data_IF_328301384825
#
_entry.id   IF_328301384825
#
_cell.length_a   1.000
_cell.length_b   1.000
_cell.length_c   1.000
_cell.angle_alpha   90.00
_cell.angle_beta   90.00
_cell.angle_gamma   90.00
#
_symmetry.space_group_name_H-M   'P 1'
#
loop_
_entity.id
_entity.type
_entity.pdbx_description
1 polymer ?
#
# COMPACT_ATOMS: atom_id res chain seq x y z
N UNK A 1 -3.01 -15.62 6.91
CA UNK A 1 -1.61 -15.26 7.79
C UNK A 1 -0.53 -14.92 6.61
N UNK A 2 -0.13 -13.94 6.88
CA UNK A 2 1.36 -13.57 5.75
C UNK A 2 2.51 -13.18 6.58
N UNK A 3 3.78 -13.17 5.48
CA UNK A 3 5.07 -12.38 6.18
C UNK A 3 4.94 -10.99 5.13
N UNK A 4 5.72 -10.29 6.07
CA UNK A 4 6.20 -9.18 5.19
C UNK A 4 6.47 -8.93 3.61
N UNK A 5 7.98 -9.87 3.54
CA UNK A 5 8.36 -10.44 2.67
C UNK A 5 7.29 -11.20 1.52
N UNK A 6 6.24 -12.08 1.81
CA UNK A 6 5.42 -12.65 0.71
C UNK A 6 4.30 -11.72 0.02
N UNK A 7 3.95 -10.55 1.20
CA UNK A 7 3.36 -9.33 1.01
C UNK A 7 4.09 -8.79 -0.15
N UNK A 8 5.22 -8.38 0.28
CA UNK A 8 6.04 -7.66 -0.82
C UNK A 8 6.23 -8.09 -1.98
N UNK A 9 6.23 -9.36 -1.96
CA UNK A 9 6.45 -9.73 -3.40
C UNK A 9 5.48 -10.27 -4.28
N UNK A 10 4.07 -10.21 -3.83
CA UNK A 10 3.05 -10.66 -4.35
C UNK A 10 2.77 -8.99 -5.11
N UNK A 11 2.35 -8.07 -3.82
CA UNK A 11 2.65 -6.45 -4.60
C UNK A 11 3.58 -6.20 -5.56
N UNK A 12 5.06 -6.60 -5.73
CA UNK A 12 5.66 -6.49 -6.87
C UNK A 12 5.51 -7.39 -7.99
N UNK A 13 4.78 -8.23 -7.65
CA UNK A 13 4.10 -9.03 -8.79
C UNK A 13 3.11 -7.97 -9.72
N UNK A 14 2.38 -7.85 -8.76
CA UNK A 14 1.39 -6.61 -9.17
C UNK A 14 1.38 -5.41 -10.07
N UNK A 15 2.76 -4.60 -9.16
CA UNK A 15 3.45 -3.97 -10.24
C UNK A 15 4.31 -4.05 -11.56
N UNK A 16 4.43 -5.41 -11.38
CA UNK A 16 5.34 -5.90 -12.58
C UNK A 16 3.69 -6.29 -13.59
N UNK A 17 3.22 -5.77 -14.13
CA UNK A 17 1.63 -6.42 -14.61
C UNK A 17 1.43 -7.87 -14.77
N UNK A 18 1.60 -8.40 -13.47
CA UNK A 18 1.51 -9.64 -13.25
C UNK A 18 2.05 -10.60 -13.23
N UNK A 19 3.65 -10.20 -13.29
CA UNK A 19 4.96 -11.02 -13.56
C UNK A 19 5.19 -11.22 -12.20
N UNK A 20 6.26 -12.48 -12.20
CA UNK A 20 7.13 -13.14 -10.98
C UNK A 20 7.55 -14.10 -11.59
N UNK A 21 9.41 -14.00 -11.33
CA UNK A 21 10.67 -14.91 -11.70
C UNK A 21 10.16 -15.13 -13.15
N UNK A 22 9.94 -13.89 -14.07
CA UNK A 22 10.46 -14.21 -15.55
C UNK A 22 8.66 -14.97 -16.06
N UNK A 23 8.02 -15.18 -15.11
CA UNK A 23 7.25 -15.94 -15.42
C UNK A 23 5.23 -14.87 -15.37
N UNK A 24 4.40 -14.81 -16.73
CA UNK A 24 3.24 -14.06 -16.37
C UNK A 24 1.97 -15.17 -15.21
N UNK A 25 2.01 -14.27 -14.11
CA UNK A 25 1.29 -15.44 -13.61
C UNK A 25 -0.47 -14.56 -13.67
N UNK A 26 -0.59 -13.63 -13.92
CA UNK A 26 -1.82 -12.65 -14.28
C UNK A 26 -1.53 -12.22 -15.48
N UNK A 27 -2.60 -11.91 -16.04
CA UNK A 27 -2.63 -10.99 -17.21
C UNK A 27 -2.34 -9.96 -16.74
N UNK A 28 -2.01 -8.70 -17.83
CA UNK A 28 -1.79 -7.15 -17.50
C UNK A 28 -3.13 -6.49 -17.17
N UNK A 29 -3.99 -7.13 -18.05
CA UNK A 29 -5.09 -6.22 -18.09
C UNK A 29 -6.10 -6.91 -16.69
N UNK A 30 -6.00 -8.16 -16.36
CA UNK A 30 -6.63 -8.42 -15.00
C UNK A 30 -6.29 -7.50 -14.10
N UNK A 31 -4.77 -7.62 -14.03
CA UNK A 31 -4.30 -6.66 -12.94
C UNK A 31 -5.04 -5.63 -12.95
N UNK A 32 -4.58 -4.59 -14.09
CA UNK A 32 -5.29 -3.36 -14.55
C UNK A 32 -6.34 -3.52 -14.01
N UNK A 33 -7.54 -4.14 -14.08
CA UNK A 33 -8.66 -4.15 -13.79
C UNK A 33 -8.95 -4.25 -12.04
N UNK A 34 -8.06 -4.78 -11.62
CA UNK A 34 -8.12 -5.39 -10.09
C UNK A 34 -7.38 -3.85 -9.24
N UNK A 35 -6.57 -3.04 -9.66
CA UNK A 35 -5.73 -1.88 -9.44
C UNK A 35 -6.24 -0.95 -9.64
N UNK A 36 -6.59 -0.69 -11.08
CA UNK A 36 -7.46 0.75 -11.17
C UNK A 36 -8.69 1.39 -10.63
N UNK A 37 -8.77 3.14 -10.63
CA UNK A 37 -9.57 3.34 -10.01
C UNK A 37 -10.92 2.76 -11.19
N UNK A 38 -12.08 2.35 -9.72
CA UNK A 38 -13.25 2.04 -10.51
C UNK A 38 -14.08 3.45 -11.03
N UNK A 39 -14.84 3.16 -11.95
CA UNK A 39 -15.80 4.44 -12.48
C UNK A 39 -17.00 4.58 -10.96
N UNK A 40 -17.42 4.16 -10.34
CA UNK A 40 -18.40 4.24 -9.64
C UNK A 40 -17.85 4.79 -8.13
N UNK A 41 -16.59 4.67 -7.69
CA UNK A 41 -15.89 5.14 -6.21
C UNK A 41 -14.07 5.24 -6.42
N UNK A 42 -14.01 6.21 -5.72
CA UNK A 42 -12.58 6.35 -5.35
C UNK A 42 -11.49 4.76 -5.22
N UNK A 43 -12.14 3.63 -4.70
CA UNK A 43 -11.65 2.39 -4.74
C UNK A 43 -10.97 1.94 -6.03
N UNK A 44 -10.21 0.73 -5.67
CA UNK A 44 -10.14 -0.27 -7.19
C UNK A 44 -10.63 -1.42 -6.66
N UNK A 45 -11.10 -2.17 -7.45
CA UNK A 45 -11.52 -3.93 -6.87
C UNK A 45 -11.13 -4.26 -6.28
N UNK A 46 -11.25 -4.69 -4.95
CA UNK A 46 -10.52 -5.26 -3.89
C UNK A 46 -9.43 -4.68 -3.21
N UNK A 47 -9.14 -3.55 -3.55
CA UNK A 47 -7.75 -2.31 -3.31
C UNK A 47 -8.47 -0.86 -2.71
N UNK A 48 -8.24 -0.16 -1.47
CA UNK A 48 -8.15 0.84 -1.92
C UNK A 48 -7.25 1.59 -2.42
N UNK A 49 -7.01 2.98 -2.38
CA UNK A 49 -6.70 4.29 -3.03
C UNK A 49 -5.89 5.05 -2.08
N UNK A 50 -5.23 5.29 -2.24
CA UNK A 50 -4.11 6.47 -1.42
C UNK A 50 -5.49 7.56 -1.13
N UNK A 51 -6.03 8.27 -2.08
CA UNK A 51 -6.72 9.45 -2.06
C UNK A 51 -7.76 9.52 -1.04
N UNK A 52 -7.42 10.63 -0.34
CA UNK A 52 -8.31 10.66 0.63
C UNK A 52 -8.55 10.31 2.20
N UNK A 53 -7.25 9.33 2.52
CA UNK A 53 -7.28 8.66 3.42
C UNK A 53 -5.62 9.04 4.26
N UNK A 54 -4.70 9.18 3.12
CA UNK A 54 -3.48 9.62 3.85
C UNK A 54 -2.85 10.81 2.81
N UNK A 55 -3.19 12.19 2.81
CA UNK A 55 -3.22 13.35 2.34
C UNK A 55 -1.78 13.71 2.60
N UNK A 56 -0.65 13.68 3.52
CA UNK A 56 0.18 13.76 3.90
C UNK A 56 1.44 12.64 3.08
N UNK A 57 1.15 11.65 2.80
CA UNK A 57 1.97 10.98 1.64
C UNK A 57 1.65 11.56 0.75
N UNK A 58 -0.06 11.21 0.43
CA UNK A 58 0.40 11.75 -1.29
C UNK A 58 1.23 13.33 -1.51
N UNK A 59 1.32 14.41 -0.38
CA UNK A 59 2.01 15.91 -0.21
C UNK A 59 3.39 15.33 -0.23
N UNK A 60 4.01 14.04 -0.18
CA UNK A 60 5.33 13.74 0.29
C UNK A 60 6.09 13.04 -1.11
N UNK A 61 5.00 12.77 -2.12
CA UNK A 61 5.70 12.14 -3.27
C UNK A 61 4.47 11.00 -3.47
N UNK A 62 3.79 10.69 -2.92
CA UNK A 62 3.12 9.35 -3.22
C UNK A 62 2.14 9.73 -4.22
N UNK A 63 1.79 8.55 -5.61
CA UNK A 63 1.06 9.09 -6.76
C UNK A 63 -0.06 9.06 -6.40
N UNK A 64 -0.85 9.31 -7.21
CA UNK A 64 -2.18 8.97 -7.25
C UNK A 64 -2.61 7.80 -7.18
N UNK A 65 -1.59 6.79 -8.48
CA UNK A 65 -2.31 5.62 -8.44
C UNK A 65 -1.80 4.94 -7.46
N UNK A 66 -1.25 4.61 -6.26
CA UNK A 66 -0.96 4.25 -5.17
C UNK A 66 -2.28 3.17 -5.26
N UNK A 67 -2.31 2.25 -4.86
CA UNK A 67 -3.01 1.19 -4.70
C UNK A 67 -2.61 0.12 -2.79
N UNK A 68 -3.36 -0.44 -2.50
CA UNK A 68 -2.92 -1.10 -1.26
C UNK A 68 -4.70 -0.96 -0.65
N UNK A 69 -4.08 -2.24 0.83
CA UNK A 69 -4.80 -2.30 1.93
C UNK A 69 -4.48 -1.77 3.19
N UNK A 70 -5.58 -1.98 3.79
CA UNK A 70 -5.00 -1.88 5.34
C UNK A 70 -6.04 -3.05 6.24
N UNK A 71 -5.55 -3.45 7.18
CA UNK A 71 -6.13 -4.71 7.93
C UNK A 71 -6.72 -3.95 9.30
N UNK A 72 -7.57 -5.22 10.21
CA UNK A 72 -7.84 -4.78 11.14
C UNK A 72 -7.35 -4.73 12.16
N UNK A 73 -6.28 -5.42 12.50
CA UNK A 73 -4.80 -5.59 13.46
C UNK A 73 -4.26 -4.79 13.11
N UNK A 74 -4.16 -3.73 12.19
CA UNK A 74 -3.36 -2.65 12.19
C UNK A 74 -2.43 -2.44 10.94
N UNK A 75 -2.43 -3.48 10.17
CA UNK A 75 -1.17 -3.90 8.99
C UNK A 75 -1.91 -2.63 8.05
N UNK A 76 -1.03 -2.63 7.10
CA UNK A 76 -1.37 -2.54 5.69
C UNK A 76 -0.35 -2.54 4.61
N UNK A 77 -0.19 -2.66 3.77
CA UNK A 77 0.13 -2.94 2.48
C UNK A 77 -0.33 -1.94 1.30
N UNK A 78 0.53 -1.08 0.39
CA UNK A 78 0.63 0.24 -0.34
C UNK A 78 1.82 0.09 -1.55
N UNK A 79 1.15 -0.16 -3.03
CA UNK A 79 1.91 -0.44 -3.87
C UNK A 79 2.05 0.99 -4.63
N UNK A 80 3.01 1.90 -5.09
CA UNK A 80 2.99 3.09 -5.94
C UNK A 80 4.09 2.83 -7.59
N UNK A 81 2.73 2.42 -8.18
CA UNK A 81 3.02 2.64 -9.43
C UNK A 81 4.28 3.11 -10.32
N UNK A 82 3.94 4.69 -10.04
CA UNK A 82 5.12 5.50 -10.30
C UNK A 82 6.58 5.86 -9.51
N UNK A 83 6.09 5.28 -8.52
CA UNK A 83 7.72 5.61 -7.91
C UNK A 83 8.31 3.80 -7.36
N UNK A 84 7.24 2.99 -8.41
CA UNK A 84 8.08 1.67 -7.82
C UNK A 84 8.17 1.14 -6.69
N UNK A 85 7.56 1.63 -5.76
CA UNK A 85 7.79 1.45 -4.54
C UNK A 85 6.68 0.70 -3.72
N UNK A 86 6.92 -0.48 -2.60
CA UNK A 86 5.87 -1.30 -2.03
C UNK A 86 6.59 -1.07 -0.54
N UNK A 87 5.45 -0.47 0.12
CA UNK A 87 5.15 -0.60 1.78
C UNK A 87 4.59 -1.44 2.67
N UNK A 88 5.30 -2.33 3.10
CA UNK A 88 4.09 -2.86 4.19
C UNK A 88 4.83 -2.68 5.35
N UNK A 89 3.67 -2.82 6.34
CA UNK A 89 3.65 -2.67 7.97
C UNK A 89 2.63 -3.54 8.77
N UNK A 90 3.68 -4.70 9.23
CA UNK A 90 2.84 -5.51 10.01
C UNK A 90 2.56 -5.19 11.65
N UNK A 91 1.58 -4.86 11.88
CA UNK A 91 1.13 -4.87 13.19
C UNK A 91 -0.12 -5.75 14.10
N UNK A 92 0.20 -6.05 15.39
CA UNK A 92 -0.95 -7.00 16.09
C UNK A 92 -1.18 -5.51 16.78
N UNK A 93 -2.25 -4.56 16.66
CA UNK A 93 -2.55 -3.39 18.03
C UNK A 93 -3.54 -3.91 18.92
N UNK A 94 -4.29 -5.02 18.49
CA UNK A 94 -5.27 -5.91 18.86
C UNK A 94 -5.09 -7.01 20.53
N UNK A 95 -4.13 -6.91 20.18
CA UNK A 95 -3.37 -7.80 21.59
C UNK A 95 -2.41 -6.76 22.39
N UNK A 96 -2.81 -7.00 23.50
CA UNK A 96 -3.52 -8.10 23.77
C UNK A 96 -4.90 -7.54 24.32
N UNK A 97 -5.30 -6.10 24.37
CA UNK A 97 -6.75 -5.58 23.68
C UNK A 97 -7.12 -4.76 22.54
N UNK A 98 -8.09 -5.94 22.35
CA UNK A 98 -8.95 -5.14 20.91
C UNK A 98 -9.14 -3.99 21.04
N UNK A 99 -9.72 -3.49 21.88
CA UNK A 99 -10.05 -1.88 22.09
C UNK A 99 -8.64 -1.06 21.81
N UNK A 100 -7.86 -1.20 21.96
CA UNK A 100 -7.03 -0.22 21.85
C UNK A 100 -6.73 0.29 20.35
N UNK A 101 -6.58 1.64 19.77
CA UNK A 101 -6.89 2.68 18.97
C UNK A 101 -5.45 3.56 18.99
N UNK A 102 -4.58 3.12 19.80
CA UNK A 102 -3.22 4.14 19.69
C UNK A 102 -3.22 4.17 18.27
N UNK A 103 -2.68 2.89 17.64
CA UNK A 103 -2.48 3.06 16.24
C UNK A 103 -2.62 3.93 15.13
N UNK A 104 -4.37 3.71 15.19
CA UNK A 104 -5.60 4.73 14.52
C UNK A 104 -5.04 5.99 15.04
N UNK A 105 -5.03 6.20 16.60
CA UNK A 105 -5.19 7.44 17.10
C UNK A 105 -4.10 8.44 16.73
N UNK A 106 -2.78 8.14 16.59
CA UNK A 106 -1.31 8.17 16.59
C UNK A 106 -1.07 8.37 14.95
N UNK A 107 -2.16 7.68 14.05
CA UNK A 107 -1.89 7.97 12.99
C UNK A 107 -0.63 7.26 12.49
N UNK A 108 -0.37 6.15 13.00
CA UNK A 108 1.25 5.10 13.04
C UNK A 108 1.63 4.63 11.86
N UNK A 109 0.94 4.20 11.20
CA UNK A 109 0.50 3.71 9.51
C UNK A 109 1.36 4.85 8.29
N UNK A 110 0.20 6.20 8.70
CA UNK A 110 0.43 7.07 7.99
C UNK A 110 1.94 7.69 7.81
N UNK A 111 2.29 8.07 9.17
CA UNK A 111 2.96 8.36 9.58
C UNK A 111 4.42 7.93 9.24
N UNK A 112 4.20 6.39 9.35
CA UNK A 112 5.38 5.46 8.50
C UNK A 112 6.01 5.59 7.03
N UNK A 113 4.64 5.45 6.95
CA UNK A 113 4.63 5.90 5.15
C UNK A 113 4.63 7.00 4.77
N UNK A 114 5.06 7.97 5.57
CA UNK A 114 5.22 9.44 4.95
C UNK A 114 6.61 9.33 4.99
N UNK A 115 6.96 8.78 6.41
CA UNK A 115 9.06 9.15 6.13
C UNK A 115 9.56 7.71 5.48
N UNK A 116 8.85 6.99 4.69
CA UNK A 116 9.71 6.22 3.90
C UNK A 116 10.01 7.33 2.67
N UNK A 117 8.67 7.80 2.01
CA UNK A 117 8.81 8.76 0.56
C UNK A 117 9.57 9.90 0.82
N UNK A 118 9.38 10.52 2.29
CA UNK A 118 10.75 11.51 2.87
C UNK A 118 11.99 11.22 2.83
N UNK A 119 12.13 10.37 3.22
CA UNK A 119 14.10 9.04 2.86
C UNK A 119 14.04 9.16 1.41
N UNK A 120 13.44 8.67 0.83
CA UNK A 120 13.55 8.45 -0.93
C UNK A 120 13.64 9.67 -2.24
N UNK A 121 12.91 9.69 -1.52
CA UNK A 121 12.26 11.67 -2.65
C UNK A 121 13.18 12.86 -2.32
N UNK A 122 14.07 12.56 -1.10
CA UNK A 122 14.76 13.76 -0.85
C UNK A 122 15.87 14.00 -1.80
N UNK A 123 15.51 15.13 -2.31
CA UNK A 123 16.92 15.17 -3.12
C UNK A 123 18.50 15.18 -2.37
N UNK A 124 19.65 14.29 -3.25
CA UNK A 124 20.80 15.02 -1.99
C UNK A 124 21.27 16.30 -2.02
N UNK A 125 21.24 16.87 -0.47
CA UNK A 125 21.53 17.99 -0.38
C UNK A 125 23.27 18.21 -0.66
#
# INVERSE_FOLDING_TARGET
>A
FSTATDLAQLFQMLLNGGRYNGQQIFRPATVATFTNKSRFNYRALGFDRLKGGWPNVVKAGASEETFGHTGFSGTCVWADPENELVFVLLTNRIHPNPKNNRLKRFNTRGRAHLQVYRSLLRPEA
#
